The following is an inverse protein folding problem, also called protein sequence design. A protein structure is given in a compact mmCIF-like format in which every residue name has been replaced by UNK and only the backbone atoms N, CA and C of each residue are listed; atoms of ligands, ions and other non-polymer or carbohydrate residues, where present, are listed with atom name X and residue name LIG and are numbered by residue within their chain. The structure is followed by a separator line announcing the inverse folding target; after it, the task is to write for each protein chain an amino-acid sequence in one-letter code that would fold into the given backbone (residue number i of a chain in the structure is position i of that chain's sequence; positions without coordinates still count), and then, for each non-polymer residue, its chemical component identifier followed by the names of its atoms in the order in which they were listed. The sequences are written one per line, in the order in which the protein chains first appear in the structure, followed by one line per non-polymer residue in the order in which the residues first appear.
data_IF_136558139736
#
_entry.id   IF_136558139736
#
_cell.length_a   1.000
_cell.length_b   1.000
_cell.length_c   1.000
_cell.angle_alpha   90.00
_cell.angle_beta   90.00
_cell.angle_gamma   90.00
#
_symmetry.space_group_name_H-M   'P 1'
#
loop_
_entity.id
_entity.type
_entity.pdbx_description
1 polymer ?
#
# COMPACT_ATOMS: atom_id res chain seq x y z
N UNK A 1 8.81 -0.48 -10.62
CA UNK A 1 9.66 -1.27 -9.71
C UNK A 1 8.64 -1.50 -8.53
N UNK A 2 8.45 -2.42 -8.16
CA UNK A 2 8.13 -2.27 -6.44
C UNK A 2 9.31 -3.33 -5.58
N UNK A 3 9.27 -2.37 -4.28
CA UNK A 3 10.57 -2.70 -3.19
C UNK A 3 8.92 -2.87 -1.93
N UNK A 4 9.23 -3.76 -1.20
CA UNK A 4 8.56 -4.19 -0.36
C UNK A 4 9.47 -4.32 1.13
N UNK A 5 9.27 -3.69 2.58
CA UNK A 5 9.40 -4.04 3.74
C UNK A 5 8.67 -4.57 5.10
N UNK A 6 8.98 -5.56 6.00
CA UNK A 6 8.45 -5.26 6.91
C UNK A 6 9.10 -4.83 7.91
N UNK A 7 7.96 -4.90 9.11
CA UNK A 7 8.74 -4.87 10.39
C UNK A 7 7.65 -5.45 11.10
N UNK A 8 8.28 -5.99 13.00
CA UNK A 8 7.27 -6.52 13.55
C UNK A 8 7.16 -5.02 14.52
N UNK A 9 6.04 -4.65 15.51
CA UNK A 9 5.72 -3.71 16.49
C UNK A 9 4.82 -4.59 17.60
N UNK A 10 4.66 -3.83 18.70
CA UNK A 10 3.41 -3.99 19.66
C UNK A 10 2.82 -2.97 19.61
N UNK A 11 1.77 -3.12 19.95
CA UNK A 11 -0.09 -2.60 20.07
C UNK A 11 -0.67 -3.07 20.80
N UNK A 12 -1.41 -2.61 21.68
CA UNK A 12 -2.42 -3.38 22.68
C UNK A 12 -2.08 -4.31 23.11
N UNK A 13 -0.51 -4.74 23.62
CA UNK A 13 0.23 -5.42 24.09
C UNK A 13 -0.12 -7.23 23.13
N UNK A 14 -0.26 -6.62 21.54
CA UNK A 14 -0.24 -7.65 20.82
C UNK A 14 1.03 -7.42 19.77
N UNK A 15 1.61 -8.50 19.24
CA UNK A 15 3.20 -8.53 18.39
C UNK A 15 2.11 -8.61 17.11
N UNK A 16 2.36 -7.64 16.51
CA UNK A 16 1.72 -7.12 14.91
C UNK A 16 2.92 -6.83 13.65
N UNK A 17 2.48 -7.42 12.49
CA UNK A 17 3.68 -7.37 11.73
C UNK A 17 3.14 -5.80 10.77
N UNK A 18 3.77 -5.51 10.43
CA UNK A 18 3.74 -4.44 9.09
C UNK A 18 4.47 -4.69 8.04
N UNK A 19 3.85 -4.28 6.80
CA UNK A 19 4.70 -4.04 5.68
C UNK A 19 4.23 -2.47 4.90
N UNK A 20 5.49 -2.21 4.74
CA UNK A 20 5.34 -0.87 3.62
C UNK A 20 6.04 -1.31 2.24
N UNK A 21 5.55 0.03 0.97
CA UNK A 21 5.35 -0.58 -0.33
C UNK A 21 6.39 0.99 -0.53
N UNK A 22 7.19 0.43 -1.53
CA UNK A 22 7.67 1.57 -2.92
C UNK A 22 7.56 1.03 -4.09
N UNK A 23 6.59 1.78 -4.44
CA UNK A 23 5.97 1.47 -5.75
C UNK A 23 6.80 2.89 -6.63
N UNK A 24 7.46 2.56 -7.52
CA UNK A 24 8.34 3.71 -8.35
C UNK A 24 7.70 3.43 -9.91
N UNK A 25 6.77 4.72 -10.55
CA UNK A 25 6.90 4.24 -11.85
C UNK A 25 7.02 5.22 -12.62
N UNK A 26 8.24 5.09 -13.49
CA UNK A 26 9.13 5.71 -14.52
C UNK A 26 8.15 6.05 -15.90
N UNK A 27 8.73 6.96 -17.01
CA UNK A 27 8.22 6.93 -17.93
C UNK A 27 8.44 5.54 -18.53
N UNK A 28 7.76 5.25 -19.59
CA UNK A 28 7.28 3.83 -20.17
C UNK A 28 7.02 2.80 -18.88
N UNK A 29 6.85 2.83 -17.80
CA UNK A 29 6.35 1.85 -17.19
C UNK A 29 4.87 1.72 -16.94
N UNK A 30 4.61 0.36 -17.39
CA UNK A 30 2.74 0.20 -16.91
C UNK A 30 2.37 0.17 -15.41
N UNK A 31 1.68 1.03 -15.51
CA UNK A 31 1.16 1.42 -14.09
C UNK A 31 0.36 -0.13 -13.52
N UNK A 32 -0.78 -0.50 -14.02
CA UNK A 32 -1.47 -1.76 -13.79
C UNK A 32 -0.63 -2.86 -13.27
N UNK A 33 0.67 -3.14 -13.90
CA UNK A 33 1.33 -3.57 -13.74
C UNK A 33 2.57 -3.69 -12.68
N UNK A 34 3.01 -2.33 -12.37
CA UNK A 34 3.52 -2.26 -11.05
C UNK A 34 2.43 -2.55 -9.97
N UNK A 35 1.20 -1.75 -9.91
CA UNK A 35 -0.03 -2.47 -8.93
C UNK A 35 -0.04 -3.48 -8.73
N UNK A 36 -0.07 -4.04 -9.79
CA UNK A 36 -0.46 -5.77 -9.74
C UNK A 36 0.46 -6.47 -9.05
N UNK A 37 2.11 -6.00 -9.02
CA UNK A 37 2.71 -6.85 -8.56
C UNK A 37 2.94 -6.03 -6.81
N UNK A 38 2.25 -4.56 -6.38
CA UNK A 38 2.23 -4.79 -4.93
C UNK A 38 0.66 -5.03 -4.46
N UNK A 39 -0.32 -6.18 -4.67
CA UNK A 39 -1.52 -6.71 -4.58
C UNK A 39 -1.20 -7.91 -4.39
N UNK A 40 -0.41 -8.48 -5.31
CA UNK A 40 0.22 -9.80 -5.69
C UNK A 40 1.34 -10.13 -4.11
N UNK A 41 2.00 -8.60 -3.83
CA UNK A 41 2.52 -9.38 -2.35
C UNK A 41 1.70 -8.85 -1.15
N UNK A 42 0.69 -8.04 -1.01
CA UNK A 42 -0.32 -7.89 0.02
C UNK A 42 -0.74 -9.12 0.31
N UNK A 43 -1.32 -9.59 -0.63
CA UNK A 43 -2.10 -11.52 -0.96
C UNK A 43 -0.79 -12.28 0.06
N UNK A 44 0.13 -12.53 -0.49
CA UNK A 44 1.86 -13.78 0.13
C UNK A 44 1.60 -13.13 1.64
N UNK A 45 1.80 -11.74 2.12
CA UNK A 45 1.63 -11.04 2.96
C UNK A 45 0.68 -11.59 4.13
N UNK A 46 -0.36 -11.49 3.89
CA UNK A 46 -1.51 -11.47 4.38
C UNK A 46 -1.67 -12.59 5.06
N UNK A 47 -1.47 -13.93 3.48
CA UNK A 47 -1.78 -15.47 3.91
C UNK A 47 -0.59 -16.27 4.83
N UNK A 48 0.54 -15.09 5.19
CA UNK A 48 1.59 -16.05 5.92
C UNK A 48 1.14 -15.30 7.86
N UNK A 49 0.45 -13.99 7.58
CA UNK A 49 0.21 -13.36 9.03
C UNK A 49 -0.84 -13.38 9.40
N UNK A 50 -1.86 -13.16 8.68
CA UNK A 50 -3.25 -12.95 8.92
C UNK A 50 -3.69 -12.21 10.03
N UNK A 51 -3.97 -13.01 11.25
CA UNK A 51 -4.08 -11.90 12.66
C UNK A 51 -3.17 -10.94 13.06
N UNK A 52 -1.64 -11.22 12.71
CA UNK A 52 -0.73 -10.26 12.99
C UNK A 52 -0.83 -8.71 12.25
N UNK A 53 -1.41 -8.80 11.07
CA UNK A 53 -1.25 -8.23 10.58
C UNK A 53 -1.81 -6.13 11.10
N UNK A 54 -0.97 -5.34 11.35
CA UNK A 54 -0.91 -4.38 11.92
C UNK A 54 -1.03 -2.47 11.42
N UNK A 55 -0.03 -3.34 9.51
CA UNK A 55 0.14 -1.51 9.27
C UNK A 55 0.59 -2.01 7.46
N UNK A 56 -0.83 -1.14 6.72
CA UNK A 56 -0.03 -1.29 5.31
C UNK A 56 0.42 0.55 5.25
N UNK A 57 1.14 0.59 5.23
CA UNK A 57 2.19 2.19 4.62
C UNK A 57 2.42 2.08 2.84
N UNK A 58 1.81 2.36 1.55
CA UNK A 58 2.70 2.40 0.76
C UNK A 58 2.84 4.24 -0.07
N UNK A 59 3.91 3.57 -0.85
CA UNK A 59 5.10 5.06 -1.18
C UNK A 59 4.83 5.03 -2.72
N UNK A 60 3.81 5.72 -3.35
CA UNK A 60 4.43 5.92 -5.26
C UNK A 60 5.76 6.87 -5.02
N UNK A 61 6.40 6.54 -6.02
CA UNK A 61 7.14 7.70 -6.81
C UNK A 61 7.16 7.57 -8.02
N UNK A 62 6.49 8.83 -8.53
CA UNK A 62 5.46 9.00 -9.58
C UNK A 62 5.93 10.60 -10.39
N UNK A 63 5.42 10.80 -10.93
CA UNK A 63 4.91 12.20 -11.80
C UNK A 63 3.42 12.53 -11.55
N UNK A 64 3.08 13.51 -11.88
CA UNK A 64 2.11 14.21 -11.35
C UNK A 64 0.54 13.56 -12.10
N UNK A 65 1.38 13.29 -13.43
CA UNK A 65 0.18 12.43 -14.40
C UNK A 65 -0.41 11.10 -14.15
N UNK A 66 -0.02 10.26 -13.10
CA UNK A 66 -0.22 9.31 -12.79
C UNK A 66 -0.71 9.03 -11.23
N UNK A 67 -1.30 10.34 -10.59
CA UNK A 67 -1.37 10.47 -9.19
C UNK A 67 -2.57 9.99 -8.79
N UNK A 68 -3.60 10.29 -9.67
CA UNK A 68 -5.45 10.08 -10.07
C UNK A 68 -5.63 8.54 -10.34
N UNK A 69 -4.81 8.08 -11.44
CA UNK A 69 -4.61 7.20 -11.38
C UNK A 69 -4.29 6.05 -10.49
N UNK A 70 -3.24 6.08 -9.79
CA UNK A 70 -3.20 5.35 -8.42
C UNK A 70 -3.88 5.36 -7.45
N UNK A 71 -4.48 6.71 -7.19
CA UNK A 71 -5.34 7.07 -6.44
C UNK A 71 -6.70 5.84 -6.35
N UNK A 72 -6.75 6.20 -7.46
CA UNK A 72 -8.23 4.91 -8.07
C UNK A 72 -8.32 3.77 -8.08
N UNK A 73 -6.75 3.30 -8.15
CA UNK A 73 -6.75 1.72 -7.94
C UNK A 73 -6.46 1.81 -6.42
N UNK A 74 -5.61 2.15 -5.34
CA UNK A 74 -5.80 2.04 -4.54
C UNK A 74 -7.28 2.12 -3.54
N UNK A 75 -7.90 3.22 -3.87
CA UNK A 75 -9.33 2.77 -3.46
C UNK A 75 -10.09 2.20 -3.47
N UNK A 76 -10.12 2.03 -5.30
CA UNK A 76 -10.96 0.26 -5.45
C UNK A 76 -10.02 -0.87 -4.82
N UNK A 77 -9.09 -0.89 -4.64
CA UNK A 77 -8.60 -1.98 -3.65
C UNK A 77 -9.11 -2.11 -2.07
N UNK A 78 -9.05 -1.30 -1.86
CA UNK A 78 -9.25 -0.68 -0.50
C UNK A 78 -11.31 -1.23 -0.26
N UNK A 79 -11.54 -0.76 -1.39
CA UNK A 79 -13.44 -0.75 -1.44
C UNK A 79 -13.55 -2.02 -1.81
N UNK A 80 -13.36 -2.56 -3.25
CA UNK A 80 -13.58 -3.35 -3.81
C UNK A 80 -13.25 -5.03 -3.95
N UNK A 81 -12.00 -4.99 -3.17
CA UNK A 81 -10.82 -5.85 -3.63
C UNK A 81 -11.78 -7.21 -2.24
N UNK A 82 -12.21 -8.17 -2.47
CA UNK A 82 -13.52 -8.71 -1.69
C UNK A 82 -12.32 -9.59 -0.93
N UNK A 83 -11.48 -10.75 -1.45
CA UNK A 83 -10.53 -11.12 -0.90
C UNK A 83 -9.74 -10.67 0.71
N UNK A 84 -8.81 -9.28 0.40
CA UNK A 84 -8.03 -8.27 0.93
C UNK A 84 -9.32 -7.74 1.96
N UNK A 85 -10.54 -7.43 1.73
CA UNK A 85 -11.16 -6.56 2.70
C UNK A 85 -11.42 -7.08 4.30
N UNK A 86 -11.38 -8.01 4.55
CA UNK A 86 -10.86 -8.96 6.19
C UNK A 86 -9.47 -7.88 6.48
N UNK A 87 -8.68 -7.65 5.69
CA UNK A 87 -7.66 -7.02 6.51
C UNK A 87 -7.50 -6.13 6.19
N UNK A 88 -8.11 -5.11 5.09
CA UNK A 88 -8.44 -3.66 5.24
C UNK A 88 -9.42 -3.01 6.30
N UNK A 89 -10.31 -3.90 6.89
CA UNK A 89 -10.79 -4.02 8.11
C UNK A 89 -10.13 -3.72 9.22
N UNK A 90 -9.35 -4.98 9.39
CA UNK A 90 -8.41 -5.55 10.43
C UNK A 90 -7.61 -4.14 10.81
N UNK A 91 -6.73 -3.80 9.91
CA UNK A 91 -6.06 -2.20 10.07
C UNK A 91 -6.56 -1.09 10.02
N UNK A 92 -7.90 -0.79 10.01
CA UNK A 92 -8.52 0.42 10.00
C UNK A 92 -8.22 1.57 9.37
N UNK A 93 -6.75 1.72 8.75
CA UNK A 93 -6.38 2.64 7.99
C UNK A 93 -5.62 1.85 7.03
N UNK A 94 -5.23 2.96 5.88
CA UNK A 94 -4.01 2.60 4.87
C UNK A 94 -3.31 3.97 4.61
N UNK A 95 -2.01 3.81 4.89
CA UNK A 95 -1.43 5.16 4.90
C UNK A 95 -0.73 5.10 3.35
N UNK A 96 -1.23 6.16 2.26
CA UNK A 96 -0.64 6.44 1.15
C UNK A 96 0.08 7.92 0.59
N UNK A 97 1.21 7.20 0.68
CA UNK A 97 2.11 8.56 0.25
C UNK A 97 2.95 8.59 -1.31
N UNK A 98 2.52 9.87 -1.80
CA UNK A 98 3.17 10.37 -3.21
C UNK A 98 4.13 11.31 -2.77
N UNK A 99 5.44 10.75 -3.79
CA UNK A 99 6.97 11.52 -3.87
C UNK A 99 7.51 11.53 -4.93
N UNK A 100 7.31 12.98 -5.66
CA UNK A 100 8.06 13.51 -6.67
C UNK A 100 9.50 12.14 -6.77
N UNK A 101 9.68 12.66 -8.39
CA UNK A 101 10.43 11.44 -8.94
C UNK A 101 11.79 12.34 -8.51
N UNK A 102 12.74 13.49 -7.86
CA UNK A 102 13.63 14.29 -7.63
C UNK A 102 13.52 14.18 -6.04
N UNK A 103 12.52 13.75 -5.38
CA UNK A 103 12.41 13.07 -3.85
C UNK A 103 12.32 14.49 -3.47
N UNK A 104 12.24 15.55 -3.62
CA UNK A 104 11.42 17.01 -3.14
C UNK A 104 10.23 17.11 -2.18
N UNK A 105 9.21 17.25 -3.40
CA UNK A 105 7.85 16.62 -3.00
C UNK A 105 7.03 15.71 -2.83
N UNK A 106 6.32 15.67 -1.57
CA UNK A 106 5.57 14.58 -1.01
C UNK A 106 3.87 15.39 -0.59
N UNK A 107 3.26 14.06 -0.50
CA UNK A 107 2.22 14.33 -0.50
C UNK A 107 1.64 13.07 0.62
N UNK A 108 0.81 13.19 1.86
CA UNK A 108 0.46 12.32 2.45
C UNK A 108 -1.42 12.74 2.29
N UNK A 109 -1.64 10.80 2.30
CA UNK A 109 -2.97 10.95 1.85
C UNK A 109 -3.52 9.24 3.11
N UNK A 110 -4.20 9.43 4.03
CA UNK A 110 -5.17 8.65 4.49
C UNK A 110 -6.42 8.05 4.74
N UNK A 111 -6.63 6.76 4.52
CA UNK A 111 -7.94 6.10 3.91
C UNK A 111 -8.35 5.65 5.04
N UNK A 112 -8.96 5.96 5.98
CA UNK A 112 -9.63 5.00 7.10
C UNK A 112 -10.78 4.20 6.10
N UNK A 113 -10.78 2.86 6.73
CA UNK A 113 -11.26 2.15 6.52
C UNK A 113 -12.83 1.75 7.10
N UNK A 114 -14.06 1.66 6.71
CA UNK A 114 -15.38 1.47 7.50
C UNK A 114 -16.17 0.73 6.81
#
# INVERSE_FOLDING_TARGET
MVKAGTKQFVRDGRNLQGIGFMVSIRPGDNVETEFGLMVDTIYKWYSQHTEMCGEITIGFVTGPEHEESLMTYVMSLIQQEEPLRPLFLQLGRVDVTFISRDGKDQKEFKFEVS
#
